data_IF_495646409341
#
_entry.id   IF_495646409341
#
_cell.length_a   1.000
_cell.length_b   1.000
_cell.length_c   1.000
_cell.angle_alpha   90.00
_cell.angle_beta   90.00
_cell.angle_gamma   90.00
#
_symmetry.space_group_name_H-M   'P 1'
#
loop_
_entity.id
_entity.type
_entity.pdbx_description
1 polymer ?
#
# COMPACT_ATOMS: atom_id res chain seq x y z
N UNK A 1 26.58 -17.65 -14.98
CA UNK A 1 26.35 -18.00 -13.79
C UNK A 1 25.10 -17.47 -13.48
N UNK A 2 23.67 -17.67 -13.24
CA UNK A 2 22.55 -17.37 -12.90
C UNK A 2 22.64 -16.73 -11.51
N UNK A 3 22.53 -16.06 -11.05
CA UNK A 3 23.23 -15.08 -9.20
C UNK A 3 21.87 -15.44 -8.85
N UNK A 4 21.21 -16.34 -8.38
CA UNK A 4 19.92 -16.07 -7.56
C UNK A 4 19.72 -15.48 -6.35
N UNK A 5 19.10 -14.39 -6.73
CA UNK A 5 19.05 -13.05 -5.47
C UNK A 5 18.56 -13.65 -3.96
N UNK A 6 17.63 -14.77 -4.07
CA UNK A 6 17.22 -14.89 -3.08
C UNK A 6 17.98 -15.73 -2.28
N UNK A 7 19.06 -16.63 -3.07
CA UNK A 7 20.16 -17.71 -2.57
C UNK A 7 20.86 -17.15 -1.97
N UNK A 8 21.40 -15.70 -2.09
CA UNK A 8 22.39 -15.00 -1.49
C UNK A 8 21.81 -14.16 -0.12
N UNK A 9 20.49 -13.74 -0.28
CA UNK A 9 20.07 -13.21 0.84
C UNK A 9 19.76 -13.86 1.74
N UNK A 10 19.29 -15.16 1.79
CA UNK A 10 19.43 -16.14 3.07
C UNK A 10 20.99 -16.72 3.73
N UNK A 11 21.97 -16.70 2.73
CA UNK A 11 22.79 -17.12 2.91
C UNK A 11 23.59 -15.68 3.85
N UNK A 12 23.56 -14.75 3.57
CA UNK A 12 24.05 -13.58 4.18
C UNK A 12 23.34 -13.65 5.34
N UNK A 13 21.68 -13.14 5.77
CA UNK A 13 20.81 -13.42 7.13
C UNK A 13 21.50 -14.53 7.79
N UNK A 14 21.57 -16.05 7.55
CA UNK A 14 22.07 -17.06 8.20
C UNK A 14 23.43 -16.79 8.84
N UNK A 15 24.18 -16.36 8.10
CA UNK A 15 25.53 -15.70 8.29
C UNK A 15 25.77 -15.09 9.29
N UNK A 16 24.95 -13.81 9.21
CA UNK A 16 25.03 -12.65 10.20
C UNK A 16 24.83 -12.74 11.31
N UNK A 17 23.75 -14.05 11.60
CA UNK A 17 23.02 -14.53 12.60
C UNK A 17 23.63 -15.41 13.27
N UNK A 18 25.34 -15.81 12.76
CA UNK A 18 26.03 -17.13 12.94
C UNK A 18 25.40 -18.31 13.33
N UNK A 19 24.18 -18.61 12.63
CA UNK A 19 23.71 -20.48 12.69
C UNK A 19 24.05 -20.99 11.83
N UNK A 20 23.66 -22.46 11.68
CA UNK A 20 23.89 -23.58 10.56
C UNK A 20 22.61 -23.39 10.31
N UNK A 21 23.09 -24.29 9.01
CA UNK A 21 21.76 -24.85 8.20
C UNK A 21 20.53 -25.69 8.94
N UNK A 22 20.96 -26.14 10.01
CA UNK A 22 19.86 -26.60 11.05
C UNK A 22 19.24 -25.81 12.16
N UNK A 23 20.10 -24.86 12.33
CA UNK A 23 19.73 -23.73 13.65
C UNK A 23 18.75 -22.73 12.43
N UNK A 24 19.40 -22.49 11.65
CA UNK A 24 18.25 -21.49 10.38
C UNK A 24 17.05 -22.01 10.28
N UNK A 25 16.61 -23.40 9.77
CA UNK A 25 15.49 -24.01 9.25
C UNK A 25 14.81 -24.19 10.60
N UNK A 26 15.05 -24.87 11.46
CA UNK A 26 14.53 -24.84 13.26
C UNK A 26 14.33 -23.26 13.90
N UNK A 27 14.76 -22.19 13.36
CA UNK A 27 14.65 -21.20 13.83
C UNK A 27 13.28 -20.36 12.86
N UNK A 28 13.16 -20.70 11.45
CA UNK A 28 12.08 -20.29 10.78
C UNK A 28 10.87 -21.07 11.21
N UNK A 29 10.98 -22.73 11.58
CA UNK A 29 10.05 -23.61 12.13
C UNK A 29 9.48 -22.55 13.35
N UNK A 30 10.17 -22.28 14.33
CA UNK A 30 9.47 -21.68 15.38
C UNK A 30 9.01 -20.18 14.91
N UNK A 31 9.51 -19.46 14.47
CA UNK A 31 8.58 -18.14 14.15
C UNK A 31 7.88 -18.13 13.60
N UNK A 32 7.29 -18.89 12.39
CA UNK A 32 6.42 -18.97 11.08
C UNK A 32 5.68 -20.37 11.07
N UNK A 33 4.44 -20.62 11.47
CA UNK A 33 3.59 -21.88 11.27
C UNK A 33 3.97 -22.44 9.45
N UNK A 34 3.81 -21.15 8.52
CA UNK A 34 4.06 -21.94 7.27
C UNK A 34 5.51 -22.52 6.95
N UNK A 35 6.12 -22.75 7.80
CA UNK A 35 7.71 -23.49 7.93
C UNK A 35 7.97 -24.44 8.52
N UNK A 36 7.01 -24.70 9.41
CA UNK A 36 7.24 -25.97 10.35
C UNK A 36 7.66 -27.00 10.27
N UNK A 37 7.62 -27.45 8.60
CA UNK A 37 8.26 -28.83 7.79
C UNK A 37 9.32 -28.15 7.43
N UNK A 38 10.21 -26.85 7.17
CA UNK A 38 11.73 -26.59 6.71
C UNK A 38 12.41 -27.85 7.65
N UNK A 39 13.53 -28.07 6.64
CA UNK A 39 14.59 -28.94 7.21
C UNK A 39 15.90 -28.62 6.53
N UNK A 40 16.99 -28.79 7.18
CA UNK A 40 18.30 -28.35 6.85
C UNK A 40 18.87 -28.59 5.42
N UNK A 41 18.59 -29.83 5.10
CA UNK A 41 18.28 -29.70 3.42
C UNK A 41 18.20 -28.89 2.47
N UNK A 42 17.14 -28.40 2.82
CA UNK A 42 15.85 -27.56 1.78
C UNK A 42 16.67 -26.69 2.09
N UNK A 43 16.97 -25.71 3.41
CA UNK A 43 17.90 -24.11 3.53
C UNK A 43 18.85 -24.38 2.48
N UNK A 44 20.01 -25.75 2.60
CA UNK A 44 21.03 -26.05 1.79
C UNK A 44 20.67 -25.72 0.33
N UNK A 45 19.54 -26.51 -0.05
CA UNK A 45 19.29 -26.57 -1.93
C UNK A 45 19.14 -25.24 -1.74
N UNK A 46 17.95 -24.39 -1.37
CA UNK A 46 18.19 -22.99 -1.46
C UNK A 46 18.81 -21.57 -1.27
N UNK A 47 20.39 -22.08 -0.57
CA UNK A 47 21.51 -21.37 -0.54
C UNK A 47 22.62 -21.82 -1.99
N UNK A 48 22.51 -23.13 -2.48
CA UNK A 48 23.21 -23.60 -3.27
C UNK A 48 22.08 -23.19 -4.78
N UNK A 49 20.96 -22.36 -4.79
CA UNK A 49 20.14 -21.98 -5.92
C UNK A 49 19.66 -23.46 -6.51
N UNK A 50 19.56 -24.47 -5.68
CA UNK A 50 18.99 -25.77 -6.47
C UNK A 50 17.69 -25.88 -6.80
N UNK A 51 17.12 -25.08 -5.49
CA UNK A 51 15.50 -24.99 -5.54
C UNK A 51 15.48 -23.42 -4.93
N UNK A 52 13.67 -23.17 -5.40
CA UNK A 52 13.56 -21.88 -4.62
C UNK A 52 12.08 -21.87 -4.52
N UNK A 53 11.65 -21.41 -3.49
CA UNK A 53 10.39 -21.40 -2.85
C UNK A 53 9.65 -20.25 -3.76
N UNK A 54 8.20 -20.27 -3.27
CA UNK A 54 7.16 -18.96 -4.14
C UNK A 54 7.74 -17.99 -3.96
N UNK A 55 7.72 -16.57 -4.90
CA UNK A 55 8.32 -15.69 -4.44
C UNK A 55 7.36 -14.87 -3.29
N UNK A 56 5.93 -15.34 -2.73
CA UNK A 56 5.30 -14.60 -2.19
C UNK A 56 6.11 -15.33 -0.63
N UNK A 57 6.67 -16.77 -0.45
CA UNK A 57 7.70 -17.34 0.32
C UNK A 57 8.70 -16.54 0.79
N UNK A 58 8.97 -16.51 -0.36
CA UNK A 58 10.58 -15.66 -0.27
C UNK A 58 10.41 -14.89 0.23
N UNK A 59 9.48 -13.52 0.22
CA UNK A 59 8.93 -12.41 0.85
C UNK A 59 9.01 -12.13 2.56
N UNK A 60 7.83 -13.21 2.37
CA UNK A 60 7.82 -14.12 3.87
C UNK A 60 9.39 -13.80 4.87
N UNK A 61 9.87 -14.76 4.21
CA UNK A 61 10.64 -15.36 4.98
C UNK A 61 11.91 -14.04 4.81
N UNK A 62 12.49 -13.40 4.25
CA UNK A 62 12.69 -11.84 4.16
C UNK A 62 12.71 -11.06 4.50
N UNK A 63 11.30 -10.56 5.56
CA UNK A 63 10.15 -9.93 6.19
C UNK A 63 10.61 -10.32 7.74
N UNK A 64 10.74 -11.34 7.82
CA UNK A 64 11.30 -12.05 9.20
C UNK A 64 12.52 -12.12 9.94
N UNK A 65 13.17 -10.95 9.19
CA UNK A 65 14.48 -10.47 9.58
C UNK A 65 15.01 -9.25 8.83
N UNK A 66 13.87 -8.33 8.27
CA UNK A 66 13.57 -6.71 8.75
C UNK A 66 14.70 -6.37 7.39
N UNK A 67 14.68 -7.97 6.52
CA UNK A 67 15.62 -7.38 4.69
C UNK A 67 14.45 -6.12 4.17
N UNK A 68 16.02 -5.52 3.79
CA UNK A 68 15.10 -4.43 2.24
C UNK A 68 15.17 -4.97 1.01
N UNK A 69 13.40 -5.25 1.53
CA UNK A 69 12.67 -6.39 -0.17
C UNK A 69 13.06 -5.57 -1.35
N UNK A 70 13.34 -4.05 -1.37
CA UNK A 70 13.17 -3.27 -2.63
C UNK A 70 14.47 -3.59 -3.10
N UNK A 71 15.51 -3.98 -2.74
CA UNK A 71 16.87 -4.45 -3.05
C UNK A 71 16.63 -5.92 -3.90
N UNK A 72 15.94 -6.67 -3.21
CA UNK A 72 15.88 -7.68 -3.48
C UNK A 72 14.72 -7.88 -4.60
N UNK A 73 13.30 -7.22 -4.92
CA UNK A 73 12.53 -7.06 -5.83
C UNK A 73 13.06 -6.77 -6.97
N UNK A 74 13.61 -5.81 -7.08
CA UNK A 74 14.61 -4.66 -8.15
C UNK A 74 15.66 -5.81 -8.98
N UNK A 75 16.28 -6.36 -8.38
CA UNK A 75 17.24 -7.27 -9.23
C UNK A 75 16.63 -8.32 -9.19
N UNK A 76 15.53 -9.58 -9.75
CA UNK A 76 15.08 -10.43 -9.74
C UNK A 76 14.11 -10.14 -11.09
N UNK A 77 14.39 -10.94 -12.30
CA UNK A 77 13.78 -10.66 -13.42
C UNK A 77 12.11 -11.23 -13.17
N UNK A 78 11.55 -10.58 -12.97
CA UNK A 78 10.11 -10.35 -13.49
C UNK A 78 8.99 -9.93 -14.84
N UNK A 79 8.72 -10.98 -15.46
CA UNK A 79 7.88 -10.62 -16.52
C UNK A 79 6.88 -9.91 -16.17
N UNK A 80 6.21 -9.03 -16.39
CA UNK A 80 4.35 -9.37 -16.23
C UNK A 80 3.84 -8.39 -17.41
N UNK A 81 3.01 -8.28 -17.67
CA UNK A 81 2.14 -7.84 -18.91
C UNK A 81 1.43 -6.48 -17.41
N UNK A 82 0.98 -5.11 -17.94
CA UNK A 82 0.76 -4.03 -17.22
C UNK A 82 -0.30 -3.98 -17.20
N UNK A 83 -1.34 -4.61 -18.31
CA UNK A 83 -2.75 -4.65 -18.96
C UNK A 83 -3.58 -4.28 -17.49
N UNK A 84 -3.59 -4.55 -16.43
CA UNK A 84 -4.46 -3.98 -15.79
C UNK A 84 -4.49 -2.66 -15.14
N UNK A 85 -2.69 -2.37 -15.05
CA UNK A 85 -2.41 -0.93 -14.32
C UNK A 85 -2.83 -0.11 -15.71
N UNK A 86 -2.23 -0.32 -16.79
CA UNK A 86 -3.05 0.38 -18.19
C UNK A 86 -4.54 0.70 -18.65
N UNK A 87 -5.15 -0.64 -18.25
CA UNK A 87 -6.05 -0.31 -18.12
C UNK A 87 -6.83 1.00 -17.23
N UNK A 88 -6.64 0.60 -16.06
CA UNK A 88 -7.16 1.48 -14.98
C UNK A 88 -6.46 3.11 -15.62
N UNK A 89 -5.53 2.96 -15.79
CA UNK A 89 -4.51 4.79 -16.20
C UNK A 89 -5.96 4.82 -17.16
N UNK A 90 -5.95 4.02 -18.74
CA UNK A 90 -7.04 4.88 -19.63
C UNK A 90 -8.43 5.13 -19.21
N UNK A 91 -8.81 4.73 -18.26
CA UNK A 91 -10.26 4.57 -17.52
C UNK A 91 -10.10 5.61 -17.16
N UNK A 92 -9.55 5.38 -16.02
CA UNK A 92 -9.50 6.86 -14.74
C UNK A 92 -8.82 8.20 -15.60
N UNK A 93 -7.88 8.22 -16.42
CA UNK A 93 -7.26 9.48 -16.73
C UNK A 93 -7.31 9.92 -18.51
N UNK A 94 -7.77 8.61 -18.87
CA UNK A 94 -8.36 8.91 -20.36
C UNK A 94 -9.70 9.25 -20.76
N UNK A 95 -10.62 8.21 -20.29
CA UNK A 95 -12.38 8.70 -20.60
C UNK A 95 -12.69 9.62 -20.65
N UNK A 96 -13.42 10.05 -21.77
CA UNK A 96 -13.90 11.67 -21.75
C UNK A 96 -15.43 11.50 -20.71
N UNK A 97 -15.76 10.54 -20.63
CA UNK A 97 -16.94 9.98 -19.54
C UNK A 97 -16.33 10.55 -18.25
N UNK A 98 -15.48 9.90 -17.92
CA UNK A 98 -14.76 10.41 -15.90
C UNK A 98 -14.07 12.04 -16.10
N UNK A 99 -13.96 12.54 -17.45
CA UNK A 99 -13.63 13.64 -17.59
C UNK A 99 -14.78 15.10 -16.70
N UNK A 100 -15.86 14.58 -17.44
CA UNK A 100 -17.37 15.73 -16.90
C UNK A 100 -17.63 14.91 -15.33
N UNK A 101 -17.15 14.42 -14.85
CA UNK A 101 -17.59 13.41 -13.56
C UNK A 101 -16.34 13.64 -12.33
N UNK A 102 -15.47 13.58 -12.90
CA UNK A 102 -14.20 14.32 -11.80
C UNK A 102 -14.08 16.23 -11.44
N UNK A 103 -13.80 16.58 -10.11
CA UNK A 103 -13.66 17.38 -9.52
C UNK A 103 -12.71 18.40 -10.30
N UNK A 104 -13.28 18.86 -11.49
CA UNK A 104 -12.14 19.39 -12.80
C UNK A 104 -12.87 20.81 -13.11
N UNK A 105 -13.73 21.14 -12.05
CA UNK A 105 -13.34 22.82 -12.05
C UNK A 105 -12.35 23.77 -11.22
N UNK A 106 -11.44 22.97 -10.84
CA UNK A 106 -10.84 23.94 -9.51
C UNK A 106 -9.01 23.25 -10.38
N UNK A 107 -9.11 22.60 -11.45
CA UNK A 107 -7.99 21.39 -10.99
C UNK A 107 -7.56 21.02 -12.35
N UNK A 108 -8.06 21.69 -13.37
CA UNK A 108 -7.15 21.61 -15.25
C UNK A 108 -7.06 22.67 -15.72
N UNK A 109 -6.27 23.19 -16.22
CA UNK A 109 -6.33 23.56 -17.41
C UNK A 109 -4.68 22.34 -17.78
N UNK A 110 -4.71 21.48 -18.73
CA UNK A 110 -3.64 21.18 -19.73
C UNK A 110 -2.11 21.27 -19.07
N UNK A 111 -1.43 19.85 -18.54
CA UNK A 111 -0.14 19.73 -17.92
C UNK A 111 0.43 18.74 -18.01
N UNK A 112 0.82 17.81 -19.55
CA UNK A 112 2.08 17.19 -19.62
C UNK A 112 2.94 17.30 -18.49
N UNK A 113 3.33 16.07 -17.91
CA UNK A 113 4.25 16.06 -16.89
C UNK A 113 3.95 17.41 -15.88
N UNK A 114 3.12 16.97 -14.58
CA UNK A 114 3.08 17.75 -13.61
C UNK A 114 4.66 17.97 -12.86
N UNK A 115 5.09 18.63 -12.65
CA UNK A 115 6.94 18.25 -11.59
C UNK A 115 5.80 18.43 -10.11
N UNK A 116 5.77 18.04 -9.04
CA UNK A 116 5.80 18.01 -8.22
C UNK A 116 6.49 17.93 -6.61
N UNK A 117 6.09 19.11 -5.21
CA UNK A 117 7.25 18.67 -4.34
C UNK A 117 6.18 17.85 -3.25
N UNK A 118 6.91 17.16 -2.70
CA UNK A 118 6.09 16.11 -1.59
C UNK A 118 5.89 17.19 0.25
N UNK A 119 4.84 17.19 0.18
CA UNK A 119 4.92 17.87 1.91
C UNK A 119 4.39 16.83 2.98
N UNK A 120 4.83 17.57 4.20
CA UNK A 120 4.04 16.54 4.95
C UNK A 120 3.05 17.22 5.43
N UNK A 121 1.79 16.67 6.04
CA UNK A 121 1.14 17.60 6.50
C UNK A 121 1.47 18.65 7.74
N UNK A 122 0.91 20.04 7.21
CA UNK A 122 1.56 20.96 8.15
C UNK A 122 0.14 21.31 9.23
N UNK A 123 0.99 22.34 10.55
CA UNK A 123 0.23 22.76 11.47
C UNK A 123 -0.93 23.03 11.34
N UNK A 124 -0.68 24.10 10.19
CA UNK A 124 -1.86 24.61 9.56
C UNK A 124 -3.02 23.71 8.69
N UNK A 125 -4.21 22.83 9.53
CA UNK A 125 -3.84 21.47 8.72
C UNK A 125 -5.75 22.21 7.77
N UNK A 126 -5.79 23.85 7.99
CA UNK A 126 -6.97 24.24 7.13
C UNK A 126 -7.49 23.61 5.48
N UNK A 127 -6.63 23.50 4.78
CA UNK A 127 -6.33 23.16 3.32
C UNK A 127 -6.58 21.66 2.95
N UNK A 128 -6.12 21.15 3.90
CA UNK A 128 -6.34 19.36 3.47
C UNK A 128 -7.50 18.83 4.19
N UNK A 129 -7.81 19.68 5.62
CA UNK A 129 -9.49 19.38 5.99
C UNK A 129 -10.73 19.78 5.17
N UNK A 130 -10.23 20.78 4.51
CA UNK A 130 -11.16 21.46 3.50
C UNK A 130 -11.27 20.17 1.85
N UNK A 131 -10.23 20.36 1.80
CA UNK A 131 -9.94 19.05 0.44
C UNK A 131 -10.79 17.58 0.77
N UNK A 132 -10.26 17.14 1.85
CA UNK A 132 -10.44 16.12 2.65
C UNK A 132 -12.65 16.05 2.85
N UNK A 133 -12.73 17.48 3.13
CA UNK A 133 -13.97 17.38 3.28
C UNK A 133 -15.24 17.30 1.94
N UNK A 134 -14.38 18.19 0.95
CA UNK A 134 -14.99 18.44 -0.64
C UNK A 134 -15.10 16.72 -1.35
N UNK A 135 -13.81 15.87 -0.58
CA UNK A 135 -13.70 14.70 -0.86
C UNK A 135 -15.27 13.74 -0.60
N UNK A 136 -15.14 14.35 0.79
CA UNK A 136 -16.20 13.22 1.20
C UNK A 136 -17.47 13.66 0.96
N UNK A 137 -17.57 15.20 0.72
CA UNK A 137 -18.91 15.24 0.20
C UNK A 137 -19.42 14.63 -1.45
N UNK A 138 -18.28 15.15 -2.31
CA UNK A 138 -18.50 14.58 -3.76
C UNK A 138 -18.33 12.85 -3.70
N UNK A 139 -17.78 12.31 -2.99
CA UNK A 139 -17.98 11.05 -3.07
C UNK A 139 -19.69 10.07 -1.63
N UNK A 140 -20.45 11.18 -1.39
CA UNK A 140 -21.24 11.04 -0.41
C UNK A 140 -21.19 9.84 0.85
N UNK A 141 -20.07 10.17 1.02
CA UNK A 141 -19.08 9.27 2.47
C UNK A 141 -19.66 10.15 3.67
N UNK A 142 -20.41 9.85 4.80
CA UNK A 142 -20.56 9.98 5.74
C UNK A 142 -19.12 9.94 6.45
N UNK A 143 -19.29 11.57 6.90
CA UNK A 143 -17.63 12.28 7.86
C UNK A 143 -17.63 11.45 8.85
N UNK A 144 -15.99 10.77 9.35
CA UNK A 144 -16.11 10.23 10.66
C UNK A 144 -15.16 10.76 11.61
N UNK A 145 -14.75 9.94 12.75
CA UNK A 145 -13.54 10.42 13.44
C UNK A 145 -12.52 11.12 13.04
N UNK A 146 -12.12 11.53 11.43
CA UNK A 146 -10.87 11.37 11.09
C UNK A 146 -10.85 13.54 11.30
N UNK A 147 -12.64 13.96 10.87
CA UNK A 147 -12.38 15.07 11.01
C UNK A 147 -12.71 15.57 12.51
N UNK A 148 -12.18 14.93 13.72
CA UNK A 148 -12.39 15.40 15.14
C UNK A 148 -10.69 15.23 15.32
N UNK A 149 -10.07 14.79 14.80
CA UNK A 149 -8.38 14.60 15.13
C UNK A 149 -7.14 15.76 14.55
N UNK A 150 -6.37 16.09 15.31
CA UNK A 150 -5.70 16.57 14.59
C UNK A 150 -4.26 15.84 13.85
N UNK A 151 -4.27 16.16 12.35
CA UNK A 151 -3.94 15.41 11.55
C UNK A 151 -1.79 15.55 12.21
N UNK A 152 -1.85 16.85 12.13
CA UNK A 152 -0.27 17.42 12.30
C UNK A 152 0.23 16.28 13.58
N UNK A 153 -0.51 16.60 14.49
CA UNK A 153 -0.11 16.05 16.10
C UNK A 153 0.31 14.96 16.03
N UNK A 154 -0.88 13.90 15.15
CA UNK A 154 -0.69 12.49 15.10
C UNK A 154 0.42 11.90 13.97
N UNK A 155 0.97 12.77 12.96
CA UNK A 155 1.94 12.98 12.62
C UNK A 155 2.86 12.82 12.93
N UNK A 156 3.29 14.01 13.97
CA UNK A 156 4.71 14.29 14.67
C UNK A 156 4.59 12.94 15.63
N UNK A 157 3.74 12.61 16.25
CA UNK A 157 3.62 11.31 17.11
C UNK A 157 3.71 9.69 16.73
N UNK A 158 4.25 9.91 14.86
CA UNK A 158 4.59 8.54 14.23
C UNK A 158 3.19 7.92 14.27
N UNK A 159 2.06 8.33 14.32
CA UNK A 159 0.69 7.70 14.37
C UNK A 159 0.44 7.85 12.50
N UNK A 160 0.41 8.12 11.70
CA UNK A 160 -0.03 9.03 10.59
C UNK A 160 1.38 9.18 9.84
N UNK A 161 1.18 8.96 8.49
CA UNK A 161 2.08 9.27 6.94
C UNK A 161 0.92 10.07 6.63
N UNK A 162 0.76 11.22 6.24
CA UNK A 162 0.23 12.02 5.33
C UNK A 162 1.14 12.58 4.94
N UNK A 163 1.19 12.66 3.28
CA UNK A 163 1.51 13.55 2.09
C UNK A 163 0.54 13.82 1.43
N UNK A 164 1.10 15.08 1.23
CA UNK A 164 0.33 16.23 0.28
C UNK A 164 1.30 16.62 -0.93
N UNK A 165 1.25 16.83 -2.16
CA UNK A 165 1.66 16.58 -3.04
C UNK A 165 1.28 18.11 -3.70
N UNK A 166 2.31 18.59 -4.07
CA UNK A 166 2.08 20.02 -4.33
C UNK A 166 2.55 20.46 -5.93
N UNK A 167 1.96 21.32 -6.55
CA UNK A 167 2.48 21.70 -7.90
C UNK A 167 3.42 22.57 -7.92
N UNK A 168 5.22 22.58 -8.38
CA UNK A 168 6.42 23.19 -8.18
C UNK A 168 6.34 24.79 -8.37
N UNK A 169 5.04 24.89 -8.99
CA UNK A 169 5.08 26.21 -9.52
C UNK A 169 4.22 27.30 -9.18
N UNK A 170 3.15 26.96 -8.13
CA UNK A 170 2.16 28.03 -7.62
C UNK A 170 1.51 27.64 -6.33
N UNK A 171 1.96 25.79 -5.88
CA UNK A 171 2.13 25.47 -5.00
C UNK A 171 0.47 24.81 -4.47
N UNK A 172 0.07 24.59 -5.58
CA UNK A 172 -1.47 24.19 -5.08
C UNK A 172 -1.55 22.73 -4.67
N UNK A 173 -2.00 21.91 -4.18
CA UNK A 173 -2.21 20.55 -3.83
C UNK A 173 -2.70 19.91 -4.99
N UNK A 174 -1.85 19.04 -5.70
CA UNK A 174 -2.56 18.18 -6.99
C UNK A 174 -3.08 16.30 -6.38
N UNK A 175 -2.68 16.29 -4.92
CA UNK A 175 -2.93 15.06 -4.30
C UNK A 175 -2.55 15.24 -3.16
N UNK A 176 -2.95 13.81 -2.34
CA UNK A 176 -2.52 13.21 -0.82
C UNK A 176 -2.33 12.00 -1.10
N UNK A 177 -2.28 11.47 0.63
CA UNK A 177 -2.07 10.13 0.66
C UNK A 177 -2.75 10.19 2.38
N UNK A 178 -3.10 9.68 2.82
CA UNK A 178 -3.03 9.90 4.42
C UNK A 178 -3.69 8.48 4.81
N UNK A 179 -2.39 8.22 5.58
CA UNK A 179 -2.25 6.48 6.07
C UNK A 179 -1.86 6.98 7.52
N UNK A 180 -2.85 5.97 8.18
CA UNK A 180 -2.83 5.55 9.96
C UNK A 180 -1.95 4.00 10.29
N UNK A 181 -1.30 3.98 11.25
CA UNK A 181 -1.03 2.60 11.94
C UNK A 181 -1.82 2.20 12.75
N UNK A 182 -2.11 1.14 12.69
CA UNK A 182 -3.35 0.46 13.55
C UNK A 182 -2.46 -0.97 14.09
N UNK A 183 -2.70 -1.71 15.64
CA UNK A 183 -2.46 -3.08 15.63
C UNK A 183 -3.78 -3.87 14.74
N UNK A 184 -3.27 -4.65 14.12
CA UNK A 184 -3.87 -5.17 13.44
C UNK A 184 -5.27 -6.21 14.16
N UNK A 185 -5.40 -6.74 15.25
CA UNK A 185 -6.51 -7.03 16.13
C UNK A 185 -7.23 -6.10 15.73
N UNK A 186 -6.87 -4.68 16.34
CA UNK A 186 -7.52 -3.70 17.01
C UNK A 186 -8.24 -3.42 15.68
N UNK A 187 -7.61 -2.89 14.50
CA UNK A 187 -8.03 -2.68 13.18
C UNK A 187 -9.28 -3.68 12.98
N UNK A 188 -9.04 -4.89 12.93
CA UNK A 188 -9.94 -6.44 12.57
C UNK A 188 -11.04 -6.11 13.01
N UNK A 189 -10.97 -5.57 14.38
CA UNK A 189 -12.23 -5.49 15.19
C UNK A 189 -12.91 -4.27 15.14
N UNK A 190 -12.67 -3.74 14.58
CA UNK A 190 -13.06 -2.13 14.35
C UNK A 190 -14.14 -2.19 12.87
N UNK A 191 -13.23 -2.76 11.98
CA UNK A 191 -13.85 -2.85 10.70
C UNK A 191 -14.82 -4.14 10.59
N UNK A 192 -14.70 -5.22 11.59
CA UNK A 192 -16.41 -5.73 11.71
C UNK A 192 -17.22 -5.34 12.36
N UNK A 193 -16.76 -4.32 13.28
CA UNK A 193 -18.15 -4.36 14.22
C UNK A 193 -18.70 -2.43 13.68
N UNK A 194 -17.52 -1.68 12.87
CA UNK A 194 -18.40 -0.85 12.87
C UNK A 194 -18.53 0.02 11.51
N UNK A 195 -18.93 -1.34 10.26
CA UNK A 195 -19.10 -0.63 8.88
C UNK A 195 -18.00 0.17 8.09
N UNK A 196 -17.32 0.69 8.18
CA UNK A 196 -16.09 0.99 7.24
C UNK A 196 -15.93 2.38 8.83
N UNK A 197 -16.67 2.41 9.87
CA UNK A 197 -16.39 3.79 10.40
C UNK A 197 -15.14 3.22 11.72
N UNK A 198 -14.37 3.99 11.05
CA UNK A 198 -12.95 3.49 11.93
C UNK A 198 -12.68 4.63 12.94
N UNK A 199 -12.03 4.46 14.50
CA UNK A 199 -12.28 5.50 15.36
C UNK A 199 -10.51 5.71 15.47
N UNK A 200 -9.73 6.74 14.67
CA UNK A 200 -8.66 6.76 14.08
C UNK A 200 -7.68 7.04 15.72
N UNK A 201 -8.70 7.27 16.56
CA UNK A 201 -7.45 7.96 18.24
C UNK A 201 -7.26 6.66 18.76
N UNK A 202 -7.63 5.34 18.34
CA UNK A 202 -6.83 3.93 18.18
C UNK A 202 -5.71 3.59 17.36
N UNK A 203 -5.17 4.81 16.89
CA UNK A 203 -3.71 4.42 15.86
C UNK A 203 -2.70 4.72 17.21
N UNK A 204 -1.56 3.77 16.59
CA UNK A 204 -0.32 3.95 17.73
C UNK A 204 0.47 4.17 16.61
N UNK A 205 1.59 4.46 17.46
CA UNK A 205 3.18 4.78 16.94
C UNK A 205 3.43 3.96 16.06
N UNK A 206 4.37 3.61 14.71
CA UNK A 206 4.76 2.62 14.14
C UNK A 206 5.73 2.35 15.12
N UNK A 207 6.66 3.33 15.77
CA UNK A 207 7.52 2.11 16.52
C UNK A 207 6.95 1.09 17.69
N UNK A 208 5.98 0.94 18.24
CA UNK A 208 5.63 0.44 19.44
C UNK A 208 4.89 -1.39 18.85
N UNK A 209 4.58 -1.42 17.47
CA UNK A 209 3.79 -2.75 16.82
C UNK A 209 5.09 -3.68 16.40
N UNK A 210 5.24 -4.96 17.08
CA UNK A 210 4.45 -6.23 15.69
C UNK A 210 3.16 -6.72 15.77
N UNK A 211 2.97 -6.83 13.91
CA UNK A 211 1.78 -6.81 13.76
C UNK A 211 0.77 -5.51 13.68
N UNK A 212 1.37 -4.93 12.14
CA UNK A 212 1.05 -3.62 12.00
C UNK A 212 -0.29 -3.80 10.93
N UNK A 213 -1.61 -3.13 10.73
CA UNK A 213 -1.85 -2.81 9.89
C UNK A 213 -1.78 -0.97 9.38
N UNK A 214 -1.09 -1.13 7.74
CA UNK A 214 -1.41 0.43 7.30
C UNK A 214 -2.71 1.01 6.63
N UNK A 215 -3.75 1.46 7.47
CA UNK A 215 -4.81 1.86 7.12
C UNK A 215 -4.74 3.26 5.69
N UNK A 216 -4.80 3.20 4.26
CA UNK A 216 -5.06 4.26 3.82
C UNK A 216 -6.40 4.74 4.04
N UNK A 217 -7.12 5.78 4.72
CA UNK A 217 -7.78 6.42 5.04
C UNK A 217 -8.61 7.45 3.66
N UNK A 218 -7.54 8.06 3.19
CA UNK A 218 -7.41 9.00 2.13
C UNK A 218 -6.55 9.26 1.27
N UNK A 219 -6.98 9.02 -0.30
CA UNK A 219 -6.16 9.57 -1.08
C UNK A 219 -6.80 10.05 -2.54
N UNK A 220 -6.24 10.66 -3.16
CA UNK A 220 -6.51 11.18 -4.62
C UNK A 220 -5.09 11.64 -5.20
N UNK A 221 -5.10 11.36 -5.98
CA UNK A 221 -4.21 11.89 -7.16
C UNK A 221 -5.15 12.66 -8.35
N UNK A 222 -4.42 13.98 -8.93
CA UNK A 222 -4.87 14.89 -9.87
C UNK A 222 -4.04 14.08 -11.23
N UNK A 223 -3.09 13.82 -11.42
CA UNK A 223 -2.73 13.03 -12.69
C UNK A 223 -2.29 11.04 -12.49
N UNK A 224 -1.74 10.69 -13.73
CA UNK A 224 -1.39 9.32 -13.95
C UNK A 224 -0.46 9.13 -13.35
N UNK A 225 0.99 10.13 -13.46
CA UNK A 225 2.31 10.24 -12.93
C UNK A 225 2.14 10.15 -11.90
N UNK A 226 1.37 11.09 -10.77
CA UNK A 226 1.24 11.36 -9.12
C UNK A 226 0.56 9.99 -8.70
N UNK A 227 -0.73 9.58 -9.48
CA UNK A 227 -0.96 8.28 -9.18
C UNK A 227 0.24 7.11 -9.35
N UNK A 228 1.19 6.95 -9.89
CA UNK A 228 1.56 5.72 -9.84
C UNK A 228 2.83 6.09 -8.99
N UNK A 229 3.29 7.47 -8.74
CA UNK A 229 3.91 7.90 -7.86
C UNK A 229 3.62 7.23 -6.20
N UNK A 230 2.58 7.43 -5.97
CA UNK A 230 1.88 7.36 -4.89
C UNK A 230 1.82 5.71 -4.83
N UNK A 231 1.35 4.53 -5.66
CA UNK A 231 1.55 3.41 -5.46
C UNK A 231 3.20 2.95 -5.39
N UNK A 232 4.43 3.71 -6.17
CA UNK A 232 5.61 3.64 -5.86
C UNK A 232 5.72 3.83 -4.40
N UNK A 233 5.29 5.12 -3.89
CA UNK A 233 5.81 4.84 -2.63
C UNK A 233 5.43 4.26 -1.35
N UNK A 234 4.04 3.65 -1.67
CA UNK A 234 3.31 2.52 -0.92
C UNK A 234 4.19 1.65 -0.83
N UNK A 235 4.28 0.63 -1.88
CA UNK A 235 4.77 -0.38 -2.17
C UNK A 235 6.94 0.07 -1.57
N UNK A 236 7.32 0.92 -1.65
CA UNK A 236 8.78 1.25 -0.83
C UNK A 236 8.24 1.14 -0.04
N UNK A 237 7.68 2.02 1.13
CA UNK A 237 7.02 1.72 2.39
C UNK A 237 7.06 0.42 2.72
N UNK A 238 6.13 -0.36 2.30
CA UNK A 238 5.91 -1.22 2.85
C UNK A 238 7.26 -2.18 2.80
N UNK A 239 7.87 -2.27 1.64
CA UNK A 239 8.93 -2.95 1.16
C UNK A 239 10.36 -3.05 2.55
N UNK A 240 10.16 -1.67 3.16
CA UNK A 240 11.27 -1.04 4.48
C UNK A 240 10.54 -1.70 5.78
N UNK A 241 9.45 -1.71 5.75
CA UNK A 241 8.36 -1.82 7.69
C UNK A 241 8.34 -3.05 7.39
N UNK A 242 9.07 -4.39 7.50
CA UNK A 242 8.47 -5.51 7.64
C UNK A 242 7.47 -5.81 9.23
N UNK A 243 7.51 -4.77 9.75
CA UNK A 243 6.03 -4.59 10.66
C UNK A 243 5.47 -4.74 10.45
N UNK A 244 4.76 -4.00 9.31
CA UNK A 244 3.37 -3.91 8.51
C UNK A 244 2.63 -5.22 7.85
N UNK A 245 1.95 -6.09 8.30
CA UNK A 245 1.28 -6.91 7.96
C UNK A 245 0.56 -7.07 7.10
N UNK A 246 -0.46 -5.90 7.11
CA UNK A 246 -1.15 -5.76 6.38
C UNK A 246 -1.59 -4.13 5.88
N UNK A 247 -2.16 -4.19 4.64
CA UNK A 247 -2.11 -2.59 4.15
C UNK A 247 -3.18 -2.88 3.64
N UNK A 248 -3.95 -1.88 4.34
CA UNK A 248 -6.04 -1.49 4.07
C UNK A 248 -6.39 -0.25 3.49
N UNK A 249 -7.59 -0.02 2.93
CA UNK A 249 -7.48 1.21 1.75
C UNK A 249 -8.48 1.38 1.34
N UNK A 250 -9.62 2.44 2.28
CA UNK A 250 -10.73 3.17 1.94
C UNK A 250 -11.34 3.52 0.50
N UNK A 251 -12.33 3.03 0.05
CA UNK A 251 -12.58 3.40 -1.34
C UNK A 251 -13.98 3.67 -2.02
N UNK A 252 -14.07 4.57 -2.48
CA UNK A 252 -16.02 4.54 -2.94
C UNK A 252 -15.89 4.55 -4.93
N UNK A 253 -14.98 4.19 -5.37
CA UNK A 253 -14.76 4.28 -6.71
C UNK A 253 -14.72 2.76 -7.53
N UNK A 254 -15.83 2.30 -8.22
CA UNK A 254 -15.83 0.77 -8.85
C UNK A 254 -14.19 0.94 -9.55
N UNK A 255 -13.73 1.80 -9.99
CA UNK A 255 -12.80 1.41 -11.04
C UNK A 255 -11.71 1.39 -10.45
N UNK A 256 -11.53 1.65 -9.31
CA UNK A 256 -10.42 1.41 -8.20
C UNK A 256 -10.71 0.43 -7.34
N UNK A 257 -11.94 -0.10 -6.98
CA UNK A 257 -12.26 -1.37 -6.43
C UNK A 257 -11.54 -2.64 -7.52
N UNK A 258 -12.18 -2.49 -8.95
CA UNK A 258 -11.76 -3.63 -9.42
C UNK A 258 -10.00 -4.07 -9.87
N UNK A 259 -9.36 -2.37 -9.98
CA UNK A 259 -7.79 -2.70 -9.69
C UNK A 259 -7.28 -3.10 -8.85
N UNK A 260 -7.82 -3.18 -6.97
CA UNK A 260 -7.07 -3.48 -6.05
C UNK A 260 -7.31 -4.74 -5.84
N UNK A 261 -8.74 -5.07 -6.56
CA UNK A 261 -8.56 -6.60 -6.31
C UNK A 261 -8.00 -7.55 -6.97
N UNK A 262 -7.59 -7.03 -8.19
CA UNK A 262 -6.31 -7.81 -9.24
C UNK A 262 -4.83 -7.38 -8.91
N UNK A 263 -4.86 -6.61 -7.90
CA UNK A 263 -3.60 -6.31 -6.94
C UNK A 263 -3.87 -7.59 -5.58
N UNK A 264 -4.99 -8.38 -5.61
CA UNK A 264 -4.75 -9.32 -4.17
C UNK A 264 -5.41 -8.57 -3.25
N UNK A 265 -6.05 -7.59 -3.02
CA UNK A 265 -6.91 -7.27 -1.87
C UNK A 265 -8.15 -8.06 -1.80
N UNK A 266 -8.70 -7.85 -0.70
CA UNK A 266 -9.99 -8.82 -0.73
C UNK A 266 -11.15 -7.67 0.33
N UNK A 267 -12.15 -7.49 0.21
CA UNK A 267 -13.40 -6.73 0.97
C UNK A 267 -13.34 -7.35 2.26
N UNK A 268 -13.06 -6.51 3.38
CA UNK A 268 -13.00 -6.62 4.62
C UNK A 268 -13.72 -5.94 5.16
N UNK A 269 -14.41 -5.23 4.38
CA UNK A 269 -15.72 -3.67 5.38
C UNK A 269 -16.64 -3.05 4.39
N UNK A 270 -17.65 -2.75 4.85
CA UNK A 270 -18.95 -2.13 3.69
C UNK A 270 -19.56 -1.47 4.66
N UNK A 271 -19.82 -0.12 3.79
CA UNK A 271 -21.07 0.42 4.62
C UNK A 271 -22.78 0.40 4.66
N UNK A 272 -23.53 0.77 5.01
CA UNK A 272 -24.56 0.30 4.61
C UNK A 272 -25.11 0.49 3.17
N UNK A 273 -26.03 -0.42 2.00
CA UNK A 273 -26.54 -0.03 1.10
C UNK A 273 -26.90 1.27 0.87
N UNK A 274 -26.24 1.06 -0.38
CA UNK A 274 -26.22 3.00 -0.83
C UNK A 274 -27.21 2.81 -2.26
N UNK A 275 -28.36 3.35 -3.15
CA UNK A 275 -28.94 3.40 -3.85
C UNK A 275 -28.31 3.69 -5.41
N UNK A 276 -27.40 4.69 -5.25
CA UNK A 276 -26.30 5.07 -5.86
C UNK A 276 -24.85 4.55 -5.84
N UNK A 277 -24.33 3.58 -5.01
CA UNK A 277 -23.60 3.06 -4.88
C UNK A 277 -22.97 2.04 -6.07
N UNK A 278 -21.47 1.87 -6.16
CA UNK A 278 -21.28 1.53 -7.47
C UNK A 278 -20.38 0.11 -7.50
N UNK A 279 -20.09 0.04 -6.02
CA UNK A 279 -19.62 -1.53 -5.75
C UNK A 279 -20.63 -2.27 -5.28
N UNK A 280 -20.79 -3.54 -6.05
CA UNK A 280 -21.12 -4.55 -5.84
C UNK A 280 -20.72 -6.00 -4.86
N UNK A 281 -21.57 -5.97 -4.02
CA UNK A 281 -21.46 -7.35 -2.60
C UNK A 281 -22.54 -8.69 -3.00
N UNK A 282 -22.30 -9.63 -3.66
CA UNK A 282 -23.92 -9.81 -4.18
C UNK A 282 -25.05 -8.91 -4.88
N UNK A 283 -26.13 -8.93 -4.18
CA UNK A 283 -26.83 -7.95 -5.09
C UNK A 283 -27.20 -6.51 -4.60
N UNK A 284 -26.32 -6.22 -4.04
CA UNK A 284 -25.99 -5.09 -2.99
C UNK A 284 -25.19 -4.05 -3.29
N UNK A 285 -25.65 -2.83 -3.43
CA UNK A 285 -24.13 -1.71 -3.93
C UNK A 285 -24.01 -0.66 -2.83
N UNK A 286 -22.65 -0.80 -2.99
CA UNK A 286 -21.84 0.17 -1.52
C UNK A 286 -21.22 1.35 -2.10
N UNK A 287 -21.16 2.41 -1.56
CA UNK A 287 -20.66 3.65 -2.16
C UNK A 287 -18.98 3.84 -0.92
N UNK A 288 -18.56 2.87 0.06
CA UNK A 288 -17.79 3.11 0.60
C UNK A 288 -17.25 2.06 1.50
N UNK A 289 -16.13 1.26 1.41
CA UNK A 289 -15.63 -0.41 1.56
C UNK A 289 -14.32 0.08 1.99
N UNK A 290 -13.72 -1.10 2.73
CA UNK A 290 -11.86 -1.15 3.13
C UNK A 290 -12.00 -2.56 2.46
N UNK A 291 -10.90 -2.29 1.91
CA UNK A 291 -10.18 -3.27 0.99
C UNK A 291 -8.91 -3.89 2.17
N UNK A 292 -8.74 -4.94 2.39
CA UNK A 292 -7.04 -5.05 2.79
C UNK A 292 -6.37 -5.96 2.28
N UNK A 293 -4.90 -6.37 2.44
CA UNK A 293 -4.48 -7.52 1.68
C UNK A 293 -2.98 -7.41 2.97
N UNK A 294 -2.45 -9.03 2.58
CA UNK A 294 -2.07 -9.30 3.43
C UNK A 294 -0.60 -8.83 2.48
N UNK A 295 0.64 -8.02 3.53
CA UNK A 295 1.35 -7.36 2.46
C UNK A 295 2.57 -8.41 1.49
N UNK A 296 2.80 -9.59 2.25
CA UNK A 296 3.79 -10.43 1.57
C UNK A 296 2.89 -10.59 -0.07
N UNK A 297 1.72 -10.93 0.07
CA UNK A 297 0.92 -11.35 -1.21
C UNK A 297 0.98 -10.15 -1.90
N UNK A 298 0.51 -8.42 -1.65
CA UNK A 298 0.59 -7.68 -2.27
C UNK A 298 1.98 -7.71 -3.02
N UNK A 299 3.10 -7.43 -2.02
CA UNK A 299 4.56 -7.43 -3.16
C UNK A 299 5.21 -9.05 -3.41
N UNK A 300 4.06 -9.81 -3.76
CA UNK A 300 4.51 -10.88 -4.73
C UNK A 300 3.81 -10.53 -6.07
N UNK A 301 2.53 -9.53 -6.12
CA UNK A 301 2.79 -9.10 -7.01
C UNK A 301 3.43 -8.40 -8.30
N UNK A 302 3.62 -9.41 -9.62
CA UNK A 302 4.91 -8.65 -10.60
C UNK A 302 4.53 -7.35 -10.94
N UNK A 303 3.03 -7.25 -11.23
CA UNK A 303 2.77 -5.77 -11.91
C UNK A 303 3.14 -4.74 -11.02
N UNK A 304 2.85 -4.65 -9.50
CA UNK A 304 3.66 -4.07 -8.48
C UNK A 304 5.11 -3.36 -8.93
N UNK A 305 5.60 -4.99 -8.86
CA UNK A 305 7.40 -5.15 -9.05
C UNK A 305 7.82 -4.35 -10.15
N UNK A 306 7.23 -4.21 -11.77
CA UNK A 306 7.56 -3.54 -12.47
C UNK A 306 6.96 -2.56 -12.22
N UNK A 307 6.59 -2.10 -11.96
CA UNK A 307 5.74 -0.19 -11.82
C UNK A 307 7.68 0.42 -11.14
N UNK A 308 7.59 -0.95 -10.31
CA UNK A 308 8.25 -0.51 -9.16
C UNK A 308 10.16 -0.01 -9.59
N UNK A 309 10.21 -1.16 -10.49
CA UNK A 309 11.48 -0.87 -11.61
C UNK A 309 11.52 0.22 -12.37
N UNK A 310 10.67 0.85 -12.99
CA UNK A 310 10.26 2.12 -13.68
C UNK A 310 10.76 3.02 -12.92
N UNK A 311 10.80 3.41 -11.48
CA UNK A 311 10.90 4.56 -10.55
C UNK A 311 12.74 4.20 -10.79
N UNK A 312 13.22 3.40 -10.98
CA UNK A 312 14.62 2.95 -10.99
C UNK A 312 15.00 3.71 -12.46
N UNK A 313 14.19 3.85 -13.92
CA UNK A 313 14.35 3.95 -14.81
C UNK A 313 14.70 5.28 -15.06
N UNK A 314 13.36 6.23 -14.68
CA UNK A 314 13.15 7.40 -14.39
C UNK A 314 13.88 8.73 -13.50
N UNK A 315 14.49 8.40 -12.97
CA UNK A 315 15.51 8.89 -11.99
C UNK A 315 14.38 9.79 -10.86
N UNK A 316 12.96 9.64 -10.67
CA UNK A 316 12.40 10.13 -9.74
C UNK A 316 13.25 9.85 -8.36
N UNK A 317 14.22 10.49 -7.95
CA UNK A 317 14.67 10.97 -6.84
C UNK A 317 13.55 12.23 -6.38
N UNK A 318 13.08 11.51 -4.88
CA UNK A 318 12.00 12.21 -4.09
C UNK A 318 13.18 12.58 -2.70
#
# INVERSE_FOLDING_TARGET
MVINMFSECIKEIRKKQNLTQLEFSTHLNLIDAEFHALDAVTVSRWERGITKPSLKKCIRILRLFDYDLKYFLLNNDYASDMSALDTIMDKRFNDRLLKLHNIQQYYYNNINHVEFKIKTIPKDQRMIINLLSSLYNNLDIEKDSLFNIDLYLYQTRNKLIGLTFHNNDDDHILGHSISFYFNTDEFSSQIKNNKCKIDYTKSIAYKEGKDITLYNCSRYSSSEELFKFQIINDVSLLCKNSSIQYYSIRLGLKIMYDFLISLGFELSSYQNEHPKGEISVGRKKYRDVILSVKVEKLLSNVELITILKEEKVQGISG
#
